data_IF_319527148144
#
_entry.id   IF_319527148144
#
_cell.length_a   1.000
_cell.length_b   1.000
_cell.length_c   1.000
_cell.angle_alpha   90.00
_cell.angle_beta   90.00
_cell.angle_gamma   90.00
#
_symmetry.space_group_name_H-M   'P 1'
#
loop_
_entity.id
_entity.type
_entity.pdbx_description
1 polymer ?
#
# COMPACT_ATOMS: atom_id res chain seq x y z
N UNK A 1 22.09 19.19 2.20
CA UNK A 1 21.32 18.14 2.36
C UNK A 1 20.04 17.93 2.24
N UNK A 2 19.50 17.55 0.11
CA UNK A 2 18.28 17.55 -0.44
C UNK A 2 17.22 16.73 0.17
N UNK A 3 16.82 15.67 0.87
CA UNK A 3 16.08 14.70 0.71
C UNK A 3 14.57 15.10 -0.32
N UNK A 4 15.15 14.97 -1.26
CA UNK A 4 14.16 14.42 -2.30
C UNK A 4 13.01 13.19 -2.02
N UNK A 5 12.12 13.48 -1.21
CA UNK A 5 11.50 12.59 -1.23
C UNK A 5 9.95 12.49 -2.46
N UNK A 6 10.50 11.66 -3.36
CA UNK A 6 9.51 11.77 -4.51
C UNK A 6 8.47 10.27 -3.92
N UNK A 7 7.41 11.16 -3.05
CA UNK A 7 6.85 9.93 -2.83
C UNK A 7 6.00 9.38 -3.84
N UNK A 8 6.32 8.14 -4.62
CA UNK A 8 5.42 8.14 -5.27
C UNK A 8 3.74 7.41 -4.73
N UNK A 9 3.04 8.64 -4.95
CA UNK A 9 1.50 8.97 -4.89
C UNK A 9 0.70 7.59 -6.03
N UNK A 10 -0.01 7.15 -5.56
CA UNK A 10 -0.58 5.74 -6.52
C UNK A 10 -2.17 5.94 -6.16
N UNK A 11 -2.93 5.42 -6.83
CA UNK A 11 -4.15 5.59 -6.10
C UNK A 11 -5.12 4.50 -6.73
N UNK A 12 -5.75 3.12 -5.80
CA UNK A 12 -5.85 2.49 -5.90
C UNK A 12 -7.30 2.13 -7.01
N UNK A 13 -7.39 1.53 -8.08
CA UNK A 13 -7.94 1.14 -9.09
C UNK A 13 -9.44 -0.06 -9.17
N UNK A 14 -8.68 -0.78 -8.19
CA UNK A 14 -9.37 -1.91 -7.68
C UNK A 14 -9.87 -1.92 -6.01
N UNK A 15 -10.79 -2.99 -5.56
CA UNK A 15 -10.46 -3.63 -4.05
C UNK A 15 -9.60 -4.32 -3.92
N UNK A 16 -8.29 -3.62 -2.86
CA UNK A 16 -6.95 -4.24 -2.56
C UNK A 16 -6.97 -4.74 -0.98
N UNK A 17 -6.99 -5.60 -1.01
CA UNK A 17 -6.97 -6.01 0.71
C UNK A 17 -5.71 -5.63 0.75
N UNK A 18 -5.19 -5.44 2.59
CA UNK A 18 -4.09 -5.17 3.41
C UNK A 18 -3.50 -6.37 3.75
N UNK A 19 -2.08 -6.19 4.08
CA UNK A 19 -1.41 -7.58 4.55
C UNK A 19 -0.18 -7.15 5.66
N UNK A 20 -0.36 -7.22 6.67
CA UNK A 20 0.95 -7.61 7.35
C UNK A 20 2.23 -7.80 7.22
N UNK A 21 2.42 -8.79 6.20
CA UNK A 21 3.95 -8.77 5.30
C UNK A 21 3.72 -9.32 3.97
N UNK A 22 4.93 -9.22 3.14
CA UNK A 22 4.45 -9.44 2.67
C UNK A 22 4.21 -10.79 1.24
N UNK A 23 2.88 -11.79 2.18
CA UNK A 23 2.47 -12.88 1.97
C UNK A 23 0.96 -13.00 1.93
N UNK A 24 0.62 -14.08 1.44
CA UNK A 24 -1.36 -13.74 1.30
C UNK A 24 -1.53 -14.64 3.16
N UNK A 25 -0.83 -15.34 3.63
CA UNK A 25 -1.24 -15.78 4.39
C UNK A 25 -1.51 -14.97 6.26
N UNK A 26 -0.67 -13.34 5.60
CA UNK A 26 -0.81 -11.99 6.24
C UNK A 26 -2.08 -11.12 6.38
N UNK A 27 -2.89 -12.24 5.45
CA UNK A 27 -4.31 -11.04 4.87
C UNK A 27 -4.81 -10.38 6.03
N UNK A 28 -5.49 -9.01 6.35
CA UNK A 28 -5.99 -8.50 7.29
C UNK A 28 -7.59 -8.56 6.77
N UNK A 29 -8.80 -8.17 7.44
CA UNK A 29 -10.22 -7.75 7.32
C UNK A 29 -10.20 -6.14 6.38
N UNK A 30 -8.99 -5.23 6.85
CA UNK A 30 -8.53 -4.15 6.19
C UNK A 30 -8.60 -4.29 4.57
N UNK A 31 -9.37 -3.50 3.90
CA UNK A 31 -9.03 -2.65 2.39
C UNK A 31 -9.32 -1.37 2.01
N UNK A 32 -8.65 -1.53 0.69
CA UNK A 32 -8.49 -0.22 0.05
C UNK A 32 -9.36 -0.76 -0.98
N UNK A 33 -10.61 0.72 -1.27
CA UNK A 33 -11.42 0.63 -2.52
C UNK A 33 -10.95 1.84 -3.46
N UNK A 34 -11.48 1.54 -4.89
CA UNK A 34 -10.85 2.39 -5.88
C UNK A 34 -11.19 3.69 -5.59
N UNK A 35 -10.23 4.93 -5.80
CA UNK A 35 -9.71 6.17 -5.36
C UNK A 35 -9.20 6.18 -4.62
N UNK A 36 -9.32 5.75 -3.31
CA UNK A 36 -7.62 5.45 -1.95
C UNK A 36 -6.80 5.79 -2.59
N UNK A 37 -6.01 6.86 -1.99
CA UNK A 37 -4.96 7.16 -2.33
C UNK A 37 -3.50 6.85 -1.00
N UNK A 38 -3.04 6.65 -1.89
CA UNK A 38 -1.73 5.75 -1.16
C UNK A 38 -0.28 6.37 -1.64
N UNK A 39 0.65 6.32 -0.61
CA UNK A 39 2.14 6.82 -1.02
C UNK A 39 3.25 5.41 -1.27
N UNK A 40 3.47 4.98 -2.23
CA UNK A 40 4.50 3.24 -2.23
C UNK A 40 5.60 3.94 -2.06
N UNK A 41 6.24 2.61 -0.55
CA UNK A 41 7.19 3.15 0.24
C UNK A 41 8.03 2.29 -0.36
N UNK A 42 7.92 0.82 -0.35
CA UNK A 42 9.05 0.03 -0.87
C UNK A 42 8.38 -0.96 -1.90
N UNK A 43 9.02 -1.45 -2.56
CA UNK A 43 8.34 -3.19 -3.85
C UNK A 43 9.13 -3.96 -3.27
N UNK A 44 8.77 -5.47 -3.49
CA UNK A 44 9.59 -6.15 -3.51
C UNK A 44 10.21 -7.06 -4.61
N UNK A 45 11.49 -7.62 -4.52
CA UNK A 45 12.00 -7.72 -6.19
C UNK A 45 11.23 -8.06 -7.01
N UNK A 46 10.63 -9.06 -6.59
CA UNK A 46 9.54 -10.41 -7.74
C UNK A 46 8.65 -8.88 -8.03
N UNK A 47 8.34 -7.96 -7.93
CA UNK A 47 7.18 -6.92 -8.19
C UNK A 47 5.98 -7.64 -7.67
N UNK A 48 5.78 -8.45 -6.58
CA UNK A 48 4.19 -9.21 -6.83
C UNK A 48 3.47 -7.83 -5.70
N UNK A 49 4.52 -7.41 -4.57
CA UNK A 49 3.68 -6.41 -3.41
C UNK A 49 4.49 -5.37 -3.22
N UNK A 50 4.07 -4.43 -2.81
CA UNK A 50 4.17 -2.51 -2.50
C UNK A 50 4.13 -2.69 -1.12
N UNK A 51 4.89 -1.99 -0.49
CA UNK A 51 4.72 -1.64 0.73
C UNK A 51 3.87 -0.10 0.66
N UNK A 52 2.79 0.15 1.24
CA UNK A 52 2.35 1.62 1.47
C UNK A 52 2.03 2.03 2.75
N UNK A 53 1.84 3.23 2.41
CA UNK A 53 1.47 4.28 3.19
C UNK A 53 -0.09 5.04 3.15
N UNK A 54 -0.91 4.73 4.15
CA UNK A 54 -2.34 5.49 3.38
C UNK A 54 -2.75 5.70 4.60
N UNK A 55 -3.59 6.99 4.34
CA UNK A 55 -4.36 7.46 5.43
C UNK A 55 -5.80 6.84 5.86
N UNK A 56 -6.26 6.07 6.68
CA UNK A 56 -7.58 5.36 6.86
C UNK A 56 -9.13 6.81 7.43
N UNK A 57 -9.99 5.99 7.11
CA UNK A 57 -11.22 6.97 7.28
C UNK A 57 -11.05 7.70 8.52
N UNK A 58 -9.81 7.37 9.55
CA UNK A 58 -10.06 8.04 11.14
C UNK A 58 -8.85 8.71 11.24
N UNK A 59 -7.99 9.00 10.16
CA UNK A 59 -7.17 10.15 9.84
C UNK A 59 -5.75 9.34 10.14
N UNK A 60 -6.30 8.08 10.37
CA UNK A 60 -4.13 7.40 10.93
C UNK A 60 -4.01 6.79 9.62
N UNK A 61 -2.79 7.51 10.09
CA UNK A 61 -1.72 6.69 8.71
C UNK A 61 -1.54 5.49 9.55
N UNK A 62 -1.26 4.43 8.20
CA UNK A 62 -1.12 2.62 8.35
C UNK A 62 -0.01 2.25 7.15
N UNK A 63 0.78 1.64 7.49
CA UNK A 63 1.72 0.77 6.77
C UNK A 63 1.54 -0.36 6.44
N UNK A 64 1.77 -0.92 5.27
CA UNK A 64 0.92 -2.03 4.97
C UNK A 64 1.65 -2.77 3.88
N UNK A 65 1.33 -3.99 3.40
CA UNK A 65 1.44 -4.56 2.33
C UNK A 65 0.55 -4.30 1.76
N UNK A 66 0.27 -4.25 -0.04
CA UNK A 66 -0.67 -5.02 -1.06
C UNK A 66 0.00 -5.78 -2.02
N UNK A 67 -0.51 -6.75 -2.64
CA UNK A 67 -0.46 -7.20 -3.78
C UNK A 67 -0.80 -6.36 -5.10
N UNK A 68 0.12 -6.53 -5.79
CA UNK A 68 0.19 -6.29 -7.46
C UNK A 68 -0.68 -7.11 -8.26
N UNK A 69 -1.70 -6.69 -8.36
CA UNK A 69 -2.79 -7.75 -9.69
C UNK A 69 -2.36 -6.72 -11.01
N UNK A 70 -1.29 -7.36 -11.32
CA UNK A 70 -1.15 -7.24 -13.05
C UNK A 70 -2.22 -7.75 -13.89
#
# INVERSE_FOLDING_TARGET
MSFVSNFNKNTIRDKTYLCLSPDENSLTKDYLIKGDEVIILEETKDKIWQKIAYINRKGKILVRWVKILK
#
